data_IF_640762149531
#
_entry.id   IF_640762149531
#
_cell.length_a   1.000
_cell.length_b   1.000
_cell.length_c   1.000
_cell.angle_alpha   90.00
_cell.angle_beta   90.00
_cell.angle_gamma   90.00
#
_symmetry.space_group_name_H-M   'P 1'
#
loop_
_entity.id
_entity.type
_entity.pdbx_description
1 polymer ?
#
# COMPACT_ATOMS: atom_id res chain seq x y z
N UNK A 1 -3.56 2.24 6.24
CA UNK A 1 -4.70 2.95 7.10
C UNK A 1 -4.27 3.11 8.23
N UNK A 2 -4.18 4.72 8.38
CA UNK A 2 -4.00 5.22 9.99
C UNK A 2 -5.37 4.65 10.22
N UNK A 3 -5.69 3.78 10.97
CA UNK A 3 -6.42 3.66 12.11
C UNK A 3 -6.35 4.89 13.23
N UNK A 4 -6.68 5.83 13.23
CA UNK A 4 -6.45 6.88 14.17
C UNK A 4 -7.47 6.63 15.08
N UNK A 5 -7.12 5.78 16.20
CA UNK A 5 -8.49 5.46 17.35
C UNK A 5 -7.89 6.55 17.99
N UNK A 6 -9.41 7.29 18.19
CA UNK A 6 -9.15 8.69 18.95
C UNK A 6 -9.22 9.73 18.81
N UNK A 7 -8.70 10.47 17.26
CA UNK A 7 -8.65 11.86 16.51
C UNK A 7 -10.68 12.23 15.88
N UNK A 8 -11.17 12.85 16.30
CA UNK A 8 -12.02 13.23 15.72
C UNK A 8 -11.89 13.84 13.96
N UNK A 9 -12.07 13.44 13.22
CA UNK A 9 -11.74 13.95 12.08
C UNK A 9 -12.51 15.28 11.55
N UNK A 10 -11.12 16.18 11.53
CA UNK A 10 -12.12 17.43 11.70
C UNK A 10 -13.14 18.18 10.29
N UNK A 11 -14.02 18.69 10.57
CA UNK A 11 -14.84 18.75 9.33
C UNK A 11 -14.44 20.07 8.89
N UNK A 12 -14.04 19.72 7.34
CA UNK A 12 -13.66 20.42 6.26
C UNK A 12 -15.21 21.34 5.42
N UNK A 13 -15.77 22.33 5.87
CA UNK A 13 -16.77 22.46 5.47
C UNK A 13 -16.67 23.16 3.71
N UNK A 14 -15.38 23.76 3.52
CA UNK A 14 -15.39 24.38 2.09
C UNK A 14 -13.81 24.88 2.21
N UNK A 15 -13.68 25.50 1.03
CA UNK A 15 -11.88 26.19 0.85
C UNK A 15 -11.43 26.88 1.94
N UNK A 16 -11.92 27.82 2.21
CA UNK A 16 -12.24 28.78 3.44
C UNK A 16 -11.43 28.20 4.85
N UNK A 17 -12.15 27.28 4.92
CA UNK A 17 -11.85 25.99 6.26
C UNK A 17 -10.60 24.98 5.94
N UNK A 18 -10.88 24.90 4.79
CA UNK A 18 -9.38 24.52 4.63
C UNK A 18 -8.37 25.10 4.27
N UNK A 19 -8.09 26.46 3.88
CA UNK A 19 -7.38 27.15 3.87
C UNK A 19 -6.63 27.40 5.27
N UNK A 20 -7.76 28.32 6.16
CA UNK A 20 -7.33 28.46 7.38
C UNK A 20 -6.85 27.94 8.76
N UNK A 21 -7.86 26.66 8.36
CA UNK A 21 -7.50 25.65 9.55
C UNK A 21 -6.45 24.54 8.58
N UNK A 22 -5.83 24.12 7.72
CA UNK A 22 -4.76 22.82 7.45
C UNK A 22 -3.36 23.46 6.79
N UNK A 23 -3.93 24.69 5.61
CA UNK A 23 -2.93 24.92 4.29
C UNK A 23 -2.01 25.78 5.26
N UNK A 24 -1.59 26.35 5.92
CA UNK A 24 -1.01 27.20 6.98
C UNK A 24 -0.31 26.43 8.09
N UNK A 25 -0.35 24.83 7.97
CA UNK A 25 0.50 23.89 9.02
C UNK A 25 -0.18 24.11 10.34
N UNK A 26 -1.66 24.38 10.36
CA UNK A 26 -2.04 24.61 11.79
C UNK A 26 -2.32 22.77 12.21
N UNK A 27 -3.31 22.28 11.27
CA UNK A 27 -3.48 20.20 12.05
C UNK A 27 -3.11 19.47 10.85
N UNK A 28 -2.25 19.66 9.65
CA UNK A 28 -1.98 18.62 8.74
C UNK A 28 -1.20 17.52 9.44
N UNK A 29 -0.68 17.73 10.23
CA UNK A 29 0.45 16.61 11.29
C UNK A 29 -0.16 15.55 12.10
N UNK A 30 -1.79 15.86 12.16
CA UNK A 30 -2.93 15.22 12.86
C UNK A 30 -3.75 14.71 11.26
N UNK A 31 -3.80 15.25 10.56
CA UNK A 31 -4.84 14.18 9.75
C UNK A 31 -4.55 13.68 8.48
N UNK A 32 -3.64 13.84 8.11
CA UNK A 32 -2.60 13.59 6.79
C UNK A 32 -2.21 14.83 5.95
N UNK A 33 -1.93 14.71 5.21
CA UNK A 33 -1.45 15.71 3.76
C UNK A 33 -2.48 15.63 3.08
N UNK A 34 -3.28 15.44 2.42
CA UNK A 34 -4.51 15.16 1.45
C UNK A 34 -5.94 15.36 2.53
N UNK A 35 -6.64 16.22 1.35
CA UNK A 35 -8.16 16.17 1.92
C UNK A 35 -9.14 16.43 0.31
N UNK A 36 -10.62 15.98 0.43
CA UNK A 36 -11.41 15.54 -0.59
C UNK A 36 -11.65 17.27 -0.67
N UNK A 37 -11.69 17.38 -1.99
CA UNK A 37 -12.39 18.78 -2.35
C UNK A 37 -14.20 18.87 -1.65
N UNK A 38 -14.45 17.51 -2.05
CA UNK A 38 -15.84 17.51 -1.83
C UNK A 38 -16.38 17.23 -0.33
N UNK A 39 -16.78 17.03 0.00
CA UNK A 39 -17.21 16.32 1.30
C UNK A 39 -18.51 15.28 1.03
N UNK A 40 -18.36 14.11 1.77
CA UNK A 40 -19.23 12.83 1.57
C UNK A 40 -18.59 12.07 1.34
N UNK A 41 -19.76 11.22 1.38
CA UNK A 41 -19.46 9.75 0.51
C UNK A 41 -18.26 9.82 -0.44
N UNK A 42 -18.39 10.67 -1.30
CA UNK A 42 -17.68 10.70 -2.85
C UNK A 42 -15.76 10.96 -1.91
N UNK A 43 -16.02 12.45 -1.20
CA UNK A 43 -14.84 12.07 -0.38
C UNK A 43 -14.30 11.20 0.15
N UNK A 44 -15.07 10.48 1.44
CA UNK A 44 -14.68 9.53 1.80
C UNK A 44 -14.31 8.09 1.45
N UNK A 45 -14.47 8.03 0.31
CA UNK A 45 -14.31 6.59 -0.94
C UNK A 45 -12.68 7.35 -1.56
N UNK A 46 -12.49 7.94 -1.29
CA UNK A 46 -10.80 8.75 -1.75
C UNK A 46 -9.91 8.10 -1.01
N UNK A 47 -9.14 7.56 -1.51
CA UNK A 47 -7.93 6.67 -1.12
C UNK A 47 -6.76 7.35 -2.11
N UNK A 48 -5.68 8.12 -1.01
CA UNK A 48 -4.15 8.49 -1.76
C UNK A 48 -3.13 7.43 -1.49
N UNK A 49 -2.65 6.92 -2.18
CA UNK A 49 -1.54 6.31 -2.16
C UNK A 49 -0.29 6.69 -2.85
N UNK A 50 0.53 6.23 -2.10
CA UNK A 50 1.80 7.10 -2.31
C UNK A 50 3.15 6.28 -2.39
N UNK A 51 3.78 6.27 -3.14
CA UNK A 51 5.14 5.15 -3.20
C UNK A 51 6.51 6.54 -3.36
N UNK A 52 7.25 6.64 -2.40
CA UNK A 52 8.33 7.51 -2.27
C UNK A 52 9.70 7.55 -2.38
N UNK A 53 9.76 5.89 -2.50
CA UNK A 53 11.28 5.50 -2.85
C UNK A 53 10.89 3.98 -3.16
N UNK A 54 12.45 3.73 -4.27
CA UNK A 54 12.47 2.25 -4.59
C UNK A 54 11.98 1.09 -3.88
N UNK A 55 12.87 1.21 -2.28
CA UNK A 55 12.29 -0.10 -1.54
C UNK A 55 10.73 0.06 -1.24
N UNK A 56 10.48 0.93 -1.00
CA UNK A 56 8.53 1.35 -1.29
C UNK A 56 7.98 0.88 -1.89
N UNK A 57 8.51 0.40 -3.39
CA UNK A 57 7.88 0.11 -4.64
C UNK A 57 7.95 -1.51 -4.78
N UNK A 58 9.30 -1.83 -4.69
CA UNK A 58 9.67 -3.62 -4.32
C UNK A 58 11.00 -3.31 -3.36
N UNK A 59 10.38 -4.20 -2.62
CA UNK A 59 11.81 -5.30 -1.55
C UNK A 59 12.11 -6.28 -1.76
N UNK A 60 13.57 -6.38 -1.89
CA UNK A 60 13.58 -8.15 -2.26
C UNK A 60 13.93 -8.92 -1.53
N UNK A 61 13.70 -8.07 -0.08
CA UNK A 61 13.82 -9.23 0.70
C UNK A 61 14.03 -8.91 2.13
N UNK A 62 12.11 -8.67 1.90
CA UNK A 62 11.78 -7.69 3.36
C UNK A 62 11.51 -8.53 4.52
N UNK A 63 11.38 -10.28 4.03
CA UNK A 63 11.77 -11.34 5.33
C UNK A 63 11.73 -12.30 4.82
N UNK A 64 12.36 -13.64 5.83
CA UNK A 64 11.82 -15.04 5.16
C UNK A 64 10.70 -15.91 5.89
N UNK A 65 10.52 -17.03 5.21
CA UNK A 65 9.20 -17.49 6.16
C UNK A 65 10.11 -18.54 7.15
N UNK A 66 9.57 -18.58 8.39
CA UNK A 66 9.79 -19.02 9.43
C UNK A 66 9.41 -20.13 9.44
N UNK A 67 8.48 -21.11 8.89
CA UNK A 67 8.52 -22.58 8.22
C UNK A 67 8.13 -22.78 7.34
N UNK A 68 7.94 -23.94 7.27
CA UNK A 68 7.45 -24.67 5.89
C UNK A 68 5.76 -24.38 5.10
N UNK A 69 5.30 -23.75 4.53
CA UNK A 69 4.12 -23.80 4.48
C UNK A 69 2.91 -24.33 3.04
N UNK A 70 2.17 -25.07 3.69
CA UNK A 70 1.58 -26.14 2.14
C UNK A 70 0.83 -25.34 1.52
N UNK A 71 0.98 -25.92 0.58
CA UNK A 71 0.10 -25.35 -0.36
C UNK A 71 -1.89 -25.62 0.40
N UNK A 72 -2.34 -23.99 -0.48
CA UNK A 72 -3.86 -24.00 0.06
C UNK A 72 -3.72 -23.26 1.48
N UNK A 73 -2.53 -22.83 2.30
CA UNK A 73 -2.31 -22.23 3.58
C UNK A 73 -2.34 -20.82 3.00
N UNK A 74 -3.65 -19.74 4.09
CA UNK A 74 -3.61 -18.39 4.13
C UNK A 74 -2.99 -17.86 4.68
N UNK A 75 -2.29 -18.14 5.70
CA UNK A 75 -1.69 -17.38 7.27
C UNK A 75 -0.27 -18.26 7.06
N UNK A 76 0.50 -17.56 6.59
CA UNK A 76 2.06 -17.71 6.55
C UNK A 76 2.92 -17.68 7.31
N UNK A 77 3.72 -17.89 8.15
CA UNK A 77 4.73 -17.53 8.91
C UNK A 77 5.87 -16.86 8.92
N UNK A 78 5.91 -15.92 8.94
CA UNK A 78 7.33 -15.06 8.71
C UNK A 78 8.41 -14.66 10.09
N UNK A 79 9.69 -14.53 9.54
CA UNK A 79 10.16 -14.29 11.03
C UNK A 79 10.14 -13.57 11.41
N UNK A 80 9.62 -11.65 10.34
CA UNK A 80 8.98 -10.56 10.96
C UNK A 80 7.93 -9.74 9.94
N UNK A 81 6.78 -9.63 10.47
CA UNK A 81 5.57 -8.85 9.45
C UNK A 81 6.06 -7.53 9.14
N UNK A 82 7.16 -7.26 9.65
CA UNK A 82 7.37 -5.70 9.54
C UNK A 82 7.29 -4.81 8.56
N UNK A 83 7.34 -4.43 7.78
CA UNK A 83 7.34 -3.52 6.47
C UNK A 83 6.42 -4.27 5.72
N UNK A 84 5.30 -4.87 5.59
CA UNK A 84 4.02 -5.41 5.04
C UNK A 84 2.75 -4.63 5.61
N UNK A 85 2.22 -4.17 4.56
CA UNK A 85 0.79 -3.11 4.70
C UNK A 85 -0.35 -4.54 3.94
N UNK A 86 -1.15 -3.86 4.49
CA UNK A 86 -2.71 -4.72 3.87
C UNK A 86 -2.87 -4.08 2.46
N UNK A 87 -2.94 -5.48 1.61
CA UNK A 87 -3.56 -5.10 0.42
C UNK A 87 -1.78 -5.14 -0.69
N UNK A 88 -0.76 -5.09 -0.02
CA UNK A 88 1.00 -5.21 -0.56
C UNK A 88 0.75 -6.55 -1.01
N UNK A 89 1.85 -6.13 -2.60
CA UNK A 89 1.59 -7.74 -3.62
C UNK A 89 3.20 -8.39 -2.52
N UNK A 90 2.93 -9.77 -2.51
CA UNK A 90 4.02 -10.53 -1.94
C UNK A 90 4.11 -11.72 -3.47
N UNK A 91 5.71 -11.84 -3.34
CA UNK A 91 6.17 -13.51 -4.14
C UNK A 91 7.18 -14.08 -3.23
N UNK A 92 6.95 -15.51 -3.11
CA UNK A 92 7.99 -16.27 -2.59
C UNK A 92 9.04 -17.24 -3.03
N UNK A 93 10.54 -16.42 -3.11
CA UNK A 93 11.31 -17.15 -3.73
C UNK A 93 11.40 -16.22 -5.00
N UNK A 94 11.63 -17.68 -5.89
CA UNK A 94 11.61 -17.71 -7.47
C UNK A 94 10.29 -17.84 -8.05
N UNK A 95 9.31 -18.37 -7.08
CA UNK A 95 7.92 -18.25 -7.99
C UNK A 95 7.39 -16.80 -8.56
N UNK A 96 6.53 -16.93 -9.46
CA UNK A 96 6.16 -15.79 -10.23
C UNK A 96 5.03 -15.60 -9.78
N UNK A 97 4.45 -16.82 -9.00
CA UNK A 97 2.88 -16.24 -8.10
C UNK A 97 2.52 -15.05 -7.74
N UNK A 98 1.19 -14.27 -7.49
CA UNK A 98 1.09 -12.93 -6.81
C UNK A 98 0.33 -13.84 -6.09
N UNK A 99 0.73 -12.92 -4.68
CA UNK A 99 -0.54 -13.10 -3.73
C UNK A 99 -0.50 -11.96 -2.77
N UNK A 100 -1.90 -11.46 -2.53
CA UNK A 100 -2.30 -10.13 -1.79
C UNK A 100 -2.50 -10.41 -0.38
N UNK A 101 -1.69 -9.75 0.63
CA UNK A 101 -1.60 -9.61 2.03
C UNK A 101 -2.89 -9.11 1.88
N UNK A 102 -3.64 -9.68 2.84
CA UNK A 102 -5.14 -9.58 3.30
C UNK A 102 -5.33 -8.85 5.08
N UNK A 103 -4.35 -9.29 5.86
CA UNK A 103 -3.70 -9.53 7.32
C UNK A 103 -2.71 -9.41 7.53
N UNK A 104 -2.17 -8.68 8.51
CA UNK A 104 -1.17 -8.67 9.12
C UNK A 104 -0.96 -9.12 10.57
N UNK A 105 -0.21 -10.00 11.30
CA UNK A 105 -0.34 -10.36 13.00
C UNK A 105 1.27 -10.73 13.43
N UNK A 106 1.48 -10.14 14.33
CA UNK A 106 2.65 -11.27 15.11
C UNK A 106 3.46 -12.34 14.63
N UNK A 107 4.28 -11.94 13.70
CA UNK A 107 4.92 -13.10 12.85
C UNK A 107 4.15 -13.92 11.58
N UNK A 108 3.16 -13.42 11.20
CA UNK A 108 2.65 -13.83 10.62
C UNK A 108 1.68 -12.92 9.44
N UNK A 109 1.92 -13.51 8.04
CA UNK A 109 1.13 -12.62 7.40
C UNK A 109 -0.06 -13.41 6.68
N UNK A 110 -1.50 -12.42 5.87
CA UNK A 110 -2.33 -13.29 5.80
C UNK A 110 -2.12 -13.20 4.13
N UNK A 111 -2.43 -13.99 3.13
CA UNK A 111 -2.22 -13.94 1.96
C UNK A 111 -3.59 -14.70 1.29
N UNK A 112 -4.13 -14.01 -0.08
CA UNK A 112 -4.74 -14.72 -1.04
C UNK A 112 -4.40 -14.33 -2.20
N UNK A 113 -3.91 -15.93 -3.08
CA UNK A 113 -3.74 -15.71 -4.43
C UNK A 113 -4.35 -15.14 -5.55
N UNK A 114 -3.62 -14.10 -6.17
CA UNK A 114 -3.86 -13.31 -7.13
C UNK A 114 -4.38 -14.53 -8.29
N UNK A 115 -5.49 -13.95 -9.25
CA UNK A 115 -5.42 -14.79 -10.61
C UNK A 115 -6.06 -16.18 -10.14
N UNK A 116 -6.80 -16.55 -8.93
CA UNK A 116 -7.66 -17.56 -8.22
C UNK A 116 -8.50 -17.50 -7.91
N UNK A 117 -9.56 -18.25 -7.76
CA UNK A 117 -11.02 -17.99 -7.06
C UNK A 117 -10.42 -17.25 -5.40
N UNK A 118 -11.74 -16.09 -5.17
CA UNK A 118 -11.37 -15.65 -4.20
C UNK A 118 -10.89 -16.56 -2.68
N UNK A 119 -9.98 -16.24 -1.98
CA UNK A 119 -9.48 -17.24 -0.95
C UNK A 119 -8.88 -18.31 -0.91
N UNK A 120 -8.42 -18.31 -2.18
CA UNK A 120 -7.27 -19.24 -2.69
C UNK A 120 -5.93 -18.70 -1.86
N UNK A 121 -5.22 -19.60 -1.12
CA UNK A 121 -3.97 -19.39 -0.28
C UNK A 121 -3.10 -19.88 -1.41
N UNK A 122 -1.78 -20.19 -0.98
CA UNK A 122 -0.86 -21.11 -1.51
C UNK A 122 -0.94 -21.88 -2.28
N UNK A 123 -0.54 -21.47 -4.00
CA UNK A 123 -0.81 -22.13 -4.34
C UNK A 123 0.07 -23.84 -4.70
N UNK A 124 1.29 -23.44 -4.57
CA UNK A 124 2.24 -24.53 -4.34
C UNK A 124 2.79 -24.61 -2.59
N UNK A 125 3.57 -25.84 -2.24
CA UNK A 125 3.92 -25.45 -0.61
C UNK A 125 5.44 -24.84 -1.28
N UNK A 126 5.53 -23.56 0.30
CA UNK A 126 6.99 -23.29 0.36
C UNK A 126 7.80 -23.34 1.70
N UNK A 127 9.01 -23.77 0.59
CA UNK A 127 10.18 -23.89 1.82
C UNK A 127 10.39 -22.75 2.87
N UNK A 128 10.66 -23.55 4.22
CA UNK A 128 10.83 -22.95 5.03
C UNK A 128 12.42 -21.67 4.47
N UNK A 129 12.81 -20.80 5.63
CA UNK A 129 13.78 -19.76 5.11
C UNK A 129 13.72 -19.37 3.36
N UNK A 130 12.35 -19.14 3.04
CA UNK A 130 11.91 -18.63 1.63
C UNK A 130 12.06 -17.23 1.62
N UNK A 131 12.65 -16.64 1.02
CA UNK A 131 12.84 -15.07 0.86
C UNK A 131 11.33 -14.71 0.62
N UNK A 132 10.64 -13.55 1.19
CA UNK A 132 9.84 -12.61 0.64
C UNK A 132 9.89 -11.50 0.09
N UNK A 133 9.55 -11.80 -1.23
CA UNK A 133 9.71 -10.16 -1.80
C UNK A 133 8.15 -9.26 -2.05
N UNK A 134 8.40 -8.15 -1.33
CA UNK A 134 7.36 -7.42 -1.61
C UNK A 134 6.88 -6.42 -2.39
N UNK A 135 5.67 -6.01 -2.93
CA UNK A 135 5.65 -4.50 -3.82
C UNK A 135 4.31 -4.15 -3.40
N UNK A 136 4.58 -2.85 -3.88
CA UNK A 136 3.63 -2.13 -3.50
C UNK A 136 2.24 -2.52 -4.45
N UNK A 137 1.00 -2.30 -3.59
CA UNK A 137 0.09 -2.76 -3.95
C UNK A 137 -0.06 -2.05 -5.55
N UNK A 138 0.29 -0.93 -5.84
CA UNK A 138 -0.04 -0.22 -7.54
C UNK A 138 1.11 0.05 -8.28
N UNK A 139 2.03 -1.21 -7.76
CA UNK A 139 3.42 -1.45 -8.75
C UNK A 139 3.92 -1.36 -9.78
N UNK A 140 2.33 -2.21 -10.91
CA UNK A 140 2.18 -2.42 -11.87
C UNK A 140 1.31 -0.84 -12.93
N UNK A 141 0.68 -0.04 -12.37
CA UNK A 141 1.24 1.41 -12.56
C UNK A 141 1.92 2.21 -13.09
N UNK A 142 2.82 1.55 -12.95
CA UNK A 142 4.16 2.10 -12.97
C UNK A 142 4.98 1.74 -13.95
N UNK A 143 6.14 1.91 -14.70
CA UNK A 143 7.13 0.78 -15.74
C UNK A 143 8.01 0.99 -14.53
N UNK A 144 8.39 1.66 -13.29
CA UNK A 144 9.59 1.73 -13.02
C UNK A 144 9.66 2.02 -11.22
N UNK A 145 10.65 1.49 -10.37
CA UNK A 145 9.91 2.30 -8.97
C UNK A 145 10.55 4.03 -9.14
N UNK A 146 9.90 4.79 -8.37
CA UNK A 146 10.55 6.20 -8.31
C UNK A 146 11.94 6.43 -7.96
N UNK A 147 12.72 7.27 -8.31
CA UNK A 147 14.14 7.27 -8.12
C UNK A 147 14.65 9.04 -8.26
N UNK A 148 15.86 9.31 -9.28
CA UNK A 148 16.35 10.43 -9.52
C UNK A 148 16.25 10.40 -10.75
N UNK A 149 15.33 12.01 -10.94
CA UNK A 149 15.45 12.30 -11.93
C UNK A 149 16.91 12.84 -12.47
N UNK A 150 16.67 13.36 -13.77
CA UNK A 150 18.28 13.64 -14.72
C UNK A 150 18.56 15.11 -14.26
N UNK A 151 17.37 15.64 -14.23
CA UNK A 151 17.55 17.07 -13.16
C UNK A 151 18.50 17.29 -11.71
N UNK A 152 17.55 16.46 -10.81
CA UNK A 152 18.00 16.17 -9.71
C UNK A 152 19.50 15.92 -9.81
N UNK A 153 19.95 14.70 -10.08
CA UNK A 153 21.26 14.05 -10.64
C UNK A 153 22.41 15.76 -11.10
N UNK A 154 21.55 16.31 -12.46
CA UNK A 154 22.63 17.47 -12.63
C UNK A 154 22.62 18.57 -11.52
N UNK A 155 21.98 18.40 -10.41
CA UNK A 155 21.61 19.69 -9.41
C UNK A 155 22.12 18.64 -8.22
N UNK A 156 23.12 16.85 -8.66
CA UNK A 156 23.71 16.81 -7.03
C UNK A 156 22.52 16.46 -6.08
N UNK A 157 21.38 16.06 -6.17
CA UNK A 157 20.22 15.83 -5.14
C UNK A 157 19.99 14.59 -6.07
N UNK A 158 19.16 13.77 -5.04
CA UNK A 158 18.68 12.36 -5.08
C UNK A 158 17.29 12.40 -4.60
N UNK A 159 16.53 11.01 -4.97
CA UNK A 159 15.34 10.58 -4.80
C UNK A 159 13.80 11.23 -4.87
N UNK A 160 14.30 12.45 -5.93
CA UNK A 160 12.87 13.54 -6.07
C UNK A 160 11.89 13.19 -6.54
N UNK A 161 11.87 11.56 -7.53
CA UNK A 161 10.65 11.12 -8.02
C UNK A 161 9.57 10.50 -6.73
N UNK A 162 8.48 10.71 -6.86
CA UNK A 162 7.47 9.74 -5.98
C UNK A 162 6.19 9.41 -7.08
N UNK A 163 5.51 8.31 -6.43
CA UNK A 163 4.23 8.01 -7.46
C UNK A 163 3.16 7.95 -6.55
N UNK A 164 2.37 8.68 -7.21
CA UNK A 164 1.07 9.26 -6.43
C UNK A 164 -0.19 8.17 -7.35
N UNK A 165 -1.48 7.32 -6.34
CA UNK A 165 -2.43 6.84 -7.09
C UNK A 165 -3.64 7.54 -6.22
N UNK A 166 -4.89 7.56 -6.73
CA UNK A 166 -5.90 7.97 -6.31
C UNK A 166 -6.68 7.07 -6.36
N UNK A 167 -7.41 6.46 -5.96
CA UNK A 167 -8.25 5.10 -5.94
C UNK A 167 -10.11 5.55 -4.99
N UNK A 168 -10.69 5.08 -5.61
CA UNK A 168 -11.77 4.77 -5.30
C UNK A 168 -11.76 3.51 -4.17
N UNK A 169 -11.88 3.65 -2.99
CA UNK A 169 -11.97 2.50 -1.84
C UNK A 169 -12.89 1.93 -1.71
N UNK A 170 -14.29 2.76 -1.90
CA UNK A 170 -15.54 2.14 -1.61
C UNK A 170 -16.79 1.74 -2.59
N UNK A 171 -15.88 2.45 -3.78
CA UNK A 171 -16.48 2.22 -5.24
C UNK A 171 -17.39 3.23 -5.34
N UNK A 172 -17.95 4.32 -4.74
CA UNK A 172 -18.85 5.28 -4.42
C UNK A 172 -18.79 6.39 -6.16
N UNK A 173 -17.60 5.89 -6.43
CA UNK A 173 -17.20 7.08 -7.54
C UNK A 173 -17.30 5.70 -9.12
N UNK A 174 -16.96 4.81 -8.98
CA UNK A 174 -16.41 4.44 -10.20
C UNK A 174 -17.66 2.95 -10.27
N UNK A 175 -18.14 2.62 -8.95
CA UNK A 175 -19.00 1.26 -9.08
C UNK A 175 -18.29 0.61 -9.05
N UNK A 176 -16.95 0.58 -8.31
CA UNK A 176 -15.79 -0.62 -8.41
C UNK A 176 -14.81 -0.48 -7.06
N UNK A 177 -15.01 -1.19 -6.40
CA UNK A 177 -13.96 -1.01 -4.73
C UNK A 177 -12.78 -0.94 -5.67
N UNK A 178 -11.53 -0.08 -5.07
CA UNK A 178 -10.09 -0.34 -5.18
C UNK A 178 -10.06 0.06 -6.48
N UNK A 179 -11.04 0.79 -7.46
CA UNK A 179 -10.25 1.36 -9.11
C UNK A 179 -9.49 2.53 -8.47
N UNK A 180 -8.57 2.77 -9.73
CA UNK A 180 -7.56 3.74 -9.69
C UNK A 180 -8.30 4.30 -10.49
N UNK A 181 -8.24 6.08 -10.11
CA UNK A 181 -8.92 7.30 -10.55
C UNK A 181 -8.09 7.82 -11.66
N UNK A 182 -8.21 7.91 -13.06
CA UNK A 182 -7.44 8.33 -14.26
C UNK A 182 -8.15 9.36 -14.16
#
# INVERSE_FOLDING_TARGET
EQTSTGITAPLIKNLDAYQSGFEDGGAAGTIGQWAAKYPGAIGNSLKVSVCASPDAYFNDNVTTLDAEEAAGQTVISVTSEAGFQIRDIVRFGTDTQEYRVTATATGTITVEALNQPAGTGLVSTVANSTQVHRYWEFYNQFDKAPGTSASATAASGSADEIHVVVVDEDGVISGKQHEVLE
#
